data_IF_169129496483
#
_entry.id   IF_169129496483
#
_cell.length_a   1.000
_cell.length_b   1.000
_cell.length_c   1.000
_cell.angle_alpha   90.00
_cell.angle_beta   90.00
_cell.angle_gamma   90.00
#
_symmetry.space_group_name_H-M   'P 1'
#
loop_
_entity.id
_entity.type
_entity.pdbx_description
1 polymer ?
#
# COMPACT_ATOMS: atom_id res chain seq x y z
N UNK A 1 -18.23 10.34 -2.08
CA UNK A 1 -17.49 9.35 -2.09
C UNK A 1 -16.70 9.51 -0.49
N UNK A 2 -16.02 8.11 -0.46
CA UNK A 2 -15.02 8.08 0.94
C UNK A 2 -14.18 8.65 0.69
N UNK A 3 -13.30 9.47 1.32
CA UNK A 3 -11.59 9.97 0.75
C UNK A 3 -10.94 9.94 2.43
N UNK A 4 -9.52 10.05 2.00
CA UNK A 4 -8.61 10.21 3.41
C UNK A 4 -7.92 11.81 3.25
N UNK A 5 -8.75 12.91 4.01
CA UNK A 5 -7.80 13.66 4.32
C UNK A 5 -6.82 13.84 5.21
N UNK A 6 -5.64 13.93 4.93
CA UNK A 6 -4.04 13.63 5.21
C UNK A 6 -3.00 15.04 5.72
N UNK A 7 -3.06 15.28 6.82
CA UNK A 7 -1.92 16.36 6.96
C UNK A 7 -0.33 15.40 7.86
N UNK A 8 0.55 16.36 7.50
CA UNK A 8 1.69 16.22 8.12
C UNK A 8 2.02 17.63 9.06
N UNK A 9 2.11 17.31 10.01
CA UNK A 9 2.23 18.28 10.77
C UNK A 9 1.19 19.48 10.98
N UNK A 10 1.74 21.24 10.84
CA UNK A 10 0.86 21.97 10.09
C UNK A 10 0.88 21.65 8.55
N UNK A 11 0.97 21.51 8.40
CA UNK A 11 0.80 21.21 6.74
C UNK A 11 -0.48 20.84 5.95
N UNK A 12 -0.47 22.16 4.46
CA UNK A 12 -1.54 21.64 4.20
C UNK A 12 -2.24 20.39 3.65
N UNK A 13 -3.69 19.69 4.24
CA UNK A 13 -4.12 18.75 3.68
C UNK A 13 -4.25 18.46 2.70
N UNK A 14 -3.57 16.83 2.28
CA UNK A 14 -4.29 16.42 1.05
C UNK A 14 -5.59 15.57 1.02
N UNK A 15 -6.49 15.35 0.26
CA UNK A 15 -8.03 14.64 0.06
C UNK A 15 -7.47 13.66 -1.14
N UNK A 16 -7.39 12.61 -0.30
CA UNK A 16 -7.22 11.34 -1.63
C UNK A 16 -8.53 11.26 -1.58
N UNK A 17 -8.71 10.73 -2.79
CA UNK A 17 -10.07 9.72 -3.01
C UNK A 17 -10.65 9.59 -4.35
N UNK A 18 -11.49 8.87 -4.95
CA UNK A 18 -11.93 9.02 -6.20
C UNK A 18 -12.96 7.94 -6.40
N UNK A 19 -14.16 7.99 -7.09
CA UNK A 19 -15.13 7.22 -7.29
C UNK A 19 -15.37 5.72 -7.74
N UNK A 20 -13.93 5.62 -8.47
CA UNK A 20 -14.00 4.30 -8.89
C UNK A 20 -12.69 3.72 -7.85
N UNK A 21 -12.15 3.96 -6.83
CA UNK A 21 -11.21 2.99 -6.22
C UNK A 21 -11.91 2.07 -5.51
N UNK A 22 -11.35 0.76 -5.45
CA UNK A 22 -11.44 -0.26 -4.84
C UNK A 22 -10.71 -0.19 -3.55
N UNK A 23 -8.90 0.20 -3.41
CA UNK A 23 -9.00 0.56 -2.17
C UNK A 23 -8.22 2.42 -1.73
N UNK A 24 -8.34 2.51 -0.77
CA UNK A 24 -7.75 3.44 -0.57
C UNK A 24 -6.56 3.42 0.87
N UNK A 25 -5.54 3.60 0.95
CA UNK A 25 -4.93 4.17 2.15
C UNK A 25 -4.18 5.35 2.05
N UNK A 26 -3.07 5.22 2.98
CA UNK A 26 -2.33 6.12 4.01
C UNK A 26 -1.40 4.91 4.23
N UNK A 27 -0.07 4.99 4.34
CA UNK A 27 0.58 4.14 4.52
C UNK A 27 1.99 4.89 5.30
N UNK A 28 2.44 4.58 6.53
CA UNK A 28 3.48 5.25 7.09
C UNK A 28 4.89 3.73 7.39
N UNK A 29 5.62 4.20 6.55
CA UNK A 29 6.77 3.08 6.48
C UNK A 29 8.35 3.60 7.81
N UNK A 30 8.24 2.39 8.29
CA UNK A 30 9.62 2.69 9.11
C UNK A 30 10.38 1.41 8.80
N UNK A 31 11.63 1.90 8.02
CA UNK A 31 12.54 0.56 7.41
C UNK A 31 13.56 0.24 7.76
N UNK A 32 14.18 -0.79 8.34
CA UNK A 32 15.48 -1.08 8.49
C UNK A 32 15.74 -1.51 9.54
N UNK A 33 16.75 -1.32 10.24
CA UNK A 33 17.16 -2.11 11.85
C UNK A 33 16.68 -1.24 12.96
N UNK A 34 15.40 -1.56 13.21
CA UNK A 34 14.61 -0.88 13.71
C UNK A 34 14.92 -1.07 15.83
N UNK A 35 15.60 -2.04 16.04
CA UNK A 35 16.02 -2.29 16.95
C UNK A 35 17.12 -3.19 17.29
N UNK A 36 17.62 -3.51 18.40
CA UNK A 36 18.75 -4.43 18.50
C UNK A 36 18.63 -5.89 18.50
N UNK A 37 17.29 -6.08 18.69
CA UNK A 37 17.36 -7.67 18.06
C UNK A 37 16.73 -7.68 16.57
N UNK A 38 17.08 -6.68 15.85
CA UNK A 38 16.79 -6.99 14.20
C UNK A 38 17.62 -7.57 13.66
N UNK A 39 17.67 -8.87 12.60
CA UNK A 39 18.83 -9.41 12.14
C UNK A 39 19.31 -8.09 11.09
N UNK A 40 20.54 -8.25 11.41
CA UNK A 40 21.72 -7.42 10.18
C UNK A 40 21.16 -7.78 9.22
N UNK A 41 20.65 -6.77 8.08
CA UNK A 41 20.34 -7.02 6.72
C UNK A 41 22.19 -6.65 5.82
N UNK A 42 23.35 -6.95 6.09
CA UNK A 42 24.68 -6.97 6.18
C UNK A 42 24.77 -5.26 5.53
N UNK A 43 23.92 -4.58 5.68
CA UNK A 43 24.15 -3.24 5.57
C UNK A 43 23.78 -2.25 6.57
N UNK A 44 25.35 -1.60 6.26
CA UNK A 44 24.92 -0.18 7.98
C UNK A 44 23.66 0.93 7.24
N UNK A 45 22.73 0.72 6.58
CA UNK A 45 21.54 1.32 5.99
C UNK A 45 20.89 2.15 6.96
N UNK A 46 20.76 3.46 7.00
CA UNK A 46 20.00 4.45 7.87
C UNK A 46 18.77 4.12 7.98
N UNK A 47 17.90 4.14 9.00
CA UNK A 47 16.35 4.00 9.36
C UNK A 47 16.04 4.89 7.99
N UNK A 48 14.84 4.34 7.22
CA UNK A 48 14.12 4.84 6.37
C UNK A 48 12.89 4.99 6.70
N UNK A 49 12.30 6.18 7.05
CA UNK A 49 10.75 7.15 7.31
C UNK A 49 10.37 8.03 6.30
N UNK A 50 8.92 7.27 5.87
CA UNK A 50 8.39 7.55 4.72
C UNK A 50 6.79 7.35 5.14
N UNK A 51 6.22 8.19 4.57
CA UNK A 51 4.54 8.16 4.28
C UNK A 51 4.25 8.37 3.12
N UNK A 52 3.19 7.27 2.32
CA UNK A 52 2.86 7.33 1.24
C UNK A 52 1.18 7.77 1.46
N UNK A 53 0.80 7.81 0.28
CA UNK A 53 -1.20 8.06 -0.23
C UNK A 53 -1.12 7.29 -1.02
N UNK A 54 -2.00 6.29 -1.29
CA UNK A 54 -2.38 6.17 -2.37
C UNK A 54 -3.79 5.29 -2.51
N UNK A 55 -3.96 4.65 -3.88
CA UNK A 55 -5.28 3.40 -4.25
C UNK A 55 -5.05 2.67 -4.92
N UNK A 56 -5.97 1.96 -5.18
CA UNK A 56 -6.10 1.21 -6.55
C UNK A 56 -7.59 1.31 -6.97
N UNK A 57 -8.09 1.40 -8.20
CA UNK A 57 -9.16 1.71 -8.84
C UNK A 57 -9.76 0.17 -9.17
N UNK A 58 -11.32 0.32 -9.17
CA UNK A 58 -11.74 -1.16 -9.58
C UNK A 58 -12.94 -0.72 -10.56
N UNK A 59 -12.45 -0.74 -11.59
CA UNK A 59 -12.99 0.19 -12.56
C UNK A 59 -14.27 -0.96 -13.40
N UNK A 60 -15.01 -0.65 -13.59
CA UNK A 60 -16.33 -1.02 -14.46
C UNK A 60 -16.05 -1.88 -15.95
N UNK A 61 -16.54 -2.63 -16.73
CA UNK A 61 -16.79 -2.82 -17.73
C UNK A 61 -15.37 -3.30 -18.23
N UNK A 62 -14.72 -3.94 -17.42
CA UNK A 62 -13.43 -4.85 -17.75
C UNK A 62 -12.28 -3.58 -18.23
N UNK A 63 -12.67 -1.85 -17.47
CA UNK A 63 -11.44 -1.25 -17.59
C UNK A 63 -10.37 -1.39 -17.17
N UNK A 64 -8.84 -1.76 -17.35
CA UNK A 64 -7.41 -1.89 -16.47
C UNK A 64 -7.54 -0.97 -15.61
N UNK A 65 -7.51 -1.54 -14.37
CA UNK A 65 -7.59 -0.77 -13.09
C UNK A 65 -5.95 0.00 -12.74
N UNK A 66 -6.35 0.67 -12.16
CA UNK A 66 -4.87 1.62 -11.91
C UNK A 66 -4.14 1.69 -10.20
N UNK A 67 -2.96 1.77 -9.65
CA UNK A 67 -2.50 2.22 -9.06
C UNK A 67 -2.29 3.90 -8.63
N UNK A 68 -3.37 4.48 -8.37
CA UNK A 68 -3.46 5.94 -7.97
C UNK A 68 -2.17 6.17 -6.69
N UNK A 69 -1.79 7.68 -7.31
CA UNK A 69 -1.10 8.28 -5.83
C UNK A 69 -1.14 9.63 -5.18
N UNK A 70 -1.23 10.18 -4.44
CA UNK A 70 -1.14 11.10 -4.25
C UNK A 70 -0.18 12.06 -3.62
N UNK A 71 0.62 10.87 -2.87
CA UNK A 71 1.71 11.34 -1.85
C UNK A 71 3.01 10.16 -2.31
N UNK A 72 3.81 10.25 -2.66
CA UNK A 72 5.27 8.96 -2.45
C UNK A 72 6.03 9.62 -1.76
N UNK A 73 6.83 8.55 -1.47
CA UNK A 73 7.31 8.69 -0.54
C UNK A 73 8.08 9.63 0.09
N UNK A 74 7.00 10.63 0.96
CA UNK A 74 7.55 11.52 1.71
C UNK A 74 8.02 11.70 2.67
N UNK A 75 9.51 12.06 2.79
CA UNK A 75 10.42 11.18 4.14
C UNK A 75 9.93 11.84 5.58
N UNK A 76 10.20 11.47 6.34
CA UNK A 76 9.27 11.51 7.58
C UNK A 76 10.45 11.69 8.96
N UNK A 77 10.74 12.02 9.77
CA UNK A 77 11.22 12.65 11.06
C UNK A 77 10.70 12.27 12.36
N UNK A 78 11.30 11.59 13.08
CA UNK A 78 11.20 11.27 14.28
C UNK A 78 10.62 12.69 15.39
N UNK A 79 9.06 12.77 15.75
CA UNK A 79 8.67 13.56 16.02
C UNK A 79 7.28 14.34 14.92
N UNK A 80 7.60 13.72 13.96
CA UNK A 80 6.60 14.34 12.98
C UNK A 80 5.44 13.66 13.20
N UNK A 81 4.22 14.42 13.21
CA UNK A 81 2.66 13.86 13.26
C UNK A 81 1.96 13.87 12.53
N UNK A 82 1.42 12.71 11.86
CA UNK A 82 0.60 12.70 10.69
C UNK A 82 -1.13 12.11 10.99
N UNK A 83 -1.76 13.24 10.78
CA UNK A 83 -3.53 12.89 10.78
C UNK A 83 -3.90 12.56 9.42
N UNK A 84 -4.63 11.58 9.74
CA UNK A 84 -5.49 10.64 8.88
C UNK A 84 -7.04 10.92 9.25
N UNK A 85 -8.07 11.28 8.58
CA UNK A 85 -9.09 11.54 8.75
C UNK A 85 -9.92 11.06 7.58
N UNK A 86 -10.40 9.89 7.93
CA UNK A 86 -11.73 9.42 6.93
C UNK A 86 -12.47 10.48 6.68
N UNK A 87 -12.82 10.65 5.84
CA UNK A 87 -14.24 11.59 5.92
C UNK A 87 -14.87 11.26 4.47
N UNK A 88 -16.31 11.94 4.24
CA UNK A 88 -17.44 11.65 2.97
C UNK A 88 -17.19 13.34 2.17
N UNK A 89 -16.96 13.54 1.44
CA UNK A 89 -17.33 14.38 0.09
C UNK A 89 -17.26 14.71 -1.39
N UNK A 90 -17.65 15.32 -1.55
CA UNK A 90 -17.63 15.39 -3.41
C UNK A 90 -16.42 15.98 -4.20
N UNK A 91 -15.67 16.59 -3.09
CA UNK A 91 -14.23 17.20 -3.61
C UNK A 91 -12.98 16.43 -3.35
N UNK A 92 -12.02 16.07 -3.94
CA UNK A 92 -10.91 15.42 -4.18
C UNK A 92 -9.57 16.21 -4.78
N UNK A 93 -8.49 16.14 -4.04
CA UNK A 93 -7.79 16.43 -4.79
C UNK A 93 -7.35 15.50 -6.01
N UNK A 94 -6.06 15.79 -7.07
CA UNK A 94 -5.93 15.09 -8.44
C UNK A 94 -4.27 13.88 -7.45
N UNK A 95 -4.99 13.32 -8.46
CA UNK A 95 -3.85 11.87 -7.93
C UNK A 95 -2.26 12.92 -8.63
N UNK A 96 -1.02 12.58 -8.02
CA UNK A 96 0.33 12.89 -8.83
C UNK A 96 0.89 11.72 -9.72
N UNK A 97 0.24 10.55 -9.96
CA UNK A 97 1.03 9.44 -10.58
C UNK A 97 -0.49 8.76 -10.80
N UNK A 98 -0.55 7.77 -11.76
CA UNK A 98 -1.33 6.68 -12.46
C UNK A 98 -0.42 5.54 -12.72
N UNK A 99 -0.53 4.45 -12.34
CA UNK A 99 0.03 3.54 -13.23
C UNK A 99 -0.59 2.15 -13.32
N UNK A 100 -0.60 1.58 -14.31
CA UNK A 100 -1.54 0.43 -14.53
C UNK A 100 -1.34 -0.93 -13.62
N UNK A 101 -1.98 -0.95 -12.97
CA UNK A 101 -1.98 -2.09 -12.18
C UNK A 101 -2.03 -3.73 -13.17
N UNK A 102 -0.76 -4.13 -12.87
CA UNK A 102 -0.51 -5.63 -13.65
C UNK A 102 -1.68 -6.36 -13.45
N UNK A 103 -1.90 -6.09 -14.82
CA UNK A 103 -2.95 -8.08 -14.95
C UNK A 103 -2.50 -9.16 -14.19
N UNK A 104 -2.93 -9.11 -12.95
CA UNK A 104 -2.49 -10.80 -12.33
C UNK A 104 -3.26 -11.40 -13.36
N UNK A 105 -2.98 -11.93 -14.54
CA UNK A 105 -3.40 -13.49 -14.83
C UNK A 105 -2.83 -14.53 -13.58
N UNK A 106 -4.68 -14.69 -13.15
CA UNK A 106 -4.38 -16.03 -12.24
C UNK A 106 -4.26 -16.78 -13.19
N UNK A 107 -2.81 -17.20 -13.84
CA UNK A 107 -2.63 -18.69 -14.17
C UNK A 107 -2.89 -19.78 -12.95
N UNK A 108 -4.46 -19.86 -13.31
CA UNK A 108 -5.26 -20.81 -12.13
C UNK A 108 -4.46 -21.84 -12.24
N UNK A 109 -3.65 -22.33 -13.04
CA UNK A 109 -2.69 -23.82 -13.17
C UNK A 109 -1.50 -23.51 -12.50
N UNK A 110 -0.61 -22.60 -12.56
CA UNK A 110 0.33 -22.28 -11.93
C UNK A 110 0.38 -21.95 -10.11
N UNK A 111 -1.08 -20.93 -9.89
CA UNK A 111 -1.67 -21.61 -8.56
C UNK A 111 -1.47 -22.68 -8.08
N UNK A 112 -2.70 -23.46 -8.67
CA UNK A 112 -3.05 -25.03 -8.53
C UNK A 112 -1.82 -25.39 -7.96
N UNK A 113 -0.66 -25.73 -8.71
CA UNK A 113 0.62 -26.59 -8.75
C UNK A 113 1.23 -26.06 -7.37
N UNK A 114 1.82 -24.64 -7.33
CA UNK A 114 2.02 -24.03 -6.46
C UNK A 114 1.18 -24.65 -5.15
N UNK A 115 -0.16 -24.40 -4.71
CA UNK A 115 -0.59 -25.13 -3.49
C UNK A 115 -0.24 -26.60 -3.86
N UNK A 116 -0.11 -27.26 -4.60
CA UNK A 116 -0.17 -28.93 -4.61
C UNK A 116 1.04 -28.94 -4.36
N UNK A 117 2.25 -28.38 -4.56
CA UNK A 117 3.29 -29.45 -3.92
C UNK A 117 3.22 -28.36 -2.48
N UNK A 118 2.88 -26.97 -2.35
CA UNK A 118 3.12 -26.45 -0.92
C UNK A 118 2.17 -27.81 -0.01
N UNK A 119 1.32 -28.81 -0.73
CA UNK A 119 0.61 -29.41 0.43
C UNK A 119 1.05 -30.94 0.29
N UNK A 120 1.94 -31.16 -0.70
CA UNK A 120 2.88 -32.40 -0.28
C UNK A 120 3.71 -32.11 0.11
N UNK A 121 4.57 -30.88 0.41
CA UNK A 121 5.85 -30.80 0.87
C UNK A 121 5.32 -30.92 2.74
N UNK A 122 3.66 -30.59 3.24
CA UNK A 122 3.50 -30.50 4.33
C UNK A 122 2.52 -31.32 5.01
N UNK A 123 2.35 -32.62 3.92
CA UNK A 123 1.34 -33.39 4.31
C UNK A 123 1.44 -34.40 5.32
N UNK A 124 3.00 -34.80 5.65
CA UNK A 124 3.35 -35.89 6.45
C UNK A 124 3.31 -35.12 7.86
N UNK A 125 3.44 -33.79 7.95
CA UNK A 125 3.47 -32.93 8.90
C UNK A 125 1.98 -32.88 9.81
N UNK A 126 0.83 -33.07 8.79
CA UNK A 126 -0.33 -31.91 9.07
C UNK A 126 -1.44 -32.84 9.02
N UNK A 127 -1.42 -34.01 8.22
CA UNK A 127 -2.31 -34.91 7.80
C UNK A 127 -2.02 -36.38 8.91
N UNK A 128 -2.57 -36.25 10.25
CA UNK A 128 -2.71 -38.06 10.71
C UNK A 128 -3.29 -38.80 10.22
#
# INVERSE_FOLDING_TARGET
MYALKVSINDGAPIVAGADDLAVLNTIINCVGQLGPATMPNGTEQAVDLHVSIGGLTGRRDGASDEHLGWLKMQPLQVGDTITVQLIETSAVDAPISGEAAAERKRDEKEYFEHCRRVYLELKDKYEI
#
